data_IF_304515782200
#
_entry.id   IF_304515782200
#
_cell.length_a   1.000
_cell.length_b   1.000
_cell.length_c   1.000
_cell.angle_alpha   90.00
_cell.angle_beta   90.00
_cell.angle_gamma   90.00
#
_symmetry.space_group_name_H-M   'P 1'
#
loop_
_entity.id
_entity.type
_entity.pdbx_description
1 polymer ?
#
# COMPACT_ATOMS: atom_id res chain seq x y z
N UNK A 1 20.97 4.99 5.76
CA UNK A 1 19.72 5.89 5.71
C UNK A 1 19.49 4.37 4.22
N UNK A 2 18.22 3.68 5.16
CA UNK A 2 17.08 2.98 4.26
C UNK A 2 16.75 3.22 2.66
N UNK A 3 17.36 2.87 1.65
CA UNK A 3 16.48 3.03 0.09
C UNK A 3 15.35 1.71 0.47
N UNK A 4 13.82 2.36 0.84
CA UNK A 4 12.79 1.21 0.84
C UNK A 4 11.70 1.44 -0.44
N UNK A 5 12.49 1.67 -1.44
CA UNK A 5 12.18 2.03 -2.65
C UNK A 5 12.54 0.95 -3.66
N UNK A 6 13.75 -0.31 -3.14
CA UNK A 6 13.95 -0.82 -4.68
C UNK A 6 12.64 -2.43 -4.23
N UNK A 7 11.66 -2.14 -4.08
CA UNK A 7 10.45 -3.58 -4.31
C UNK A 7 9.56 -3.66 -5.38
N UNK A 8 9.81 -2.00 -6.09
CA UNK A 8 8.71 -1.62 -6.70
C UNK A 8 9.81 -1.81 -8.48
N UNK A 9 10.59 -2.48 -8.60
CA UNK A 9 10.96 -2.78 -9.81
C UNK A 9 10.72 -3.34 -10.92
N UNK A 10 8.97 -3.99 -10.41
CA UNK A 10 8.72 -4.61 -11.58
C UNK A 10 7.30 -3.88 -11.36
N UNK A 11 6.71 -3.35 -11.85
CA UNK A 11 5.26 -3.00 -11.80
C UNK A 11 3.96 -3.53 -12.61
N UNK A 12 4.61 -4.26 -13.74
CA UNK A 12 3.83 -5.24 -14.57
C UNK A 12 3.64 -6.69 -14.00
N UNK A 13 4.30 -7.54 -12.77
CA UNK A 13 4.64 -8.11 -12.51
C UNK A 13 3.96 -8.49 -10.99
N UNK A 14 3.98 -6.65 -9.99
CA UNK A 14 3.09 -6.93 -9.32
C UNK A 14 1.73 -6.89 -9.74
N UNK A 15 0.97 -6.03 -10.98
CA UNK A 15 0.03 -6.32 -11.11
C UNK A 15 -0.70 -7.37 -11.88
N UNK A 16 0.17 -8.11 -12.28
CA UNK A 16 0.07 -9.33 -12.88
C UNK A 16 -0.08 -10.11 -11.25
N UNK A 17 0.37 -10.22 -10.43
CA UNK A 17 0.77 -11.33 -9.29
C UNK A 17 -0.80 -10.43 -8.43
N UNK A 18 -1.20 -9.26 -8.57
CA UNK A 18 -2.73 -9.27 -8.08
C UNK A 18 -3.81 -9.49 -8.95
N UNK A 19 -3.83 -10.14 -10.39
CA UNK A 19 -4.83 -10.88 -11.31
C UNK A 19 -5.65 -9.87 -11.70
N UNK A 20 -4.95 -8.36 -11.81
CA UNK A 20 -5.82 -7.59 -12.80
C UNK A 20 -5.72 -7.32 -13.98
N UNK A 21 -6.34 -6.76 -14.25
CA UNK A 21 -6.05 -6.31 -15.83
C UNK A 21 -4.74 -4.69 -15.78
N UNK A 22 -4.91 -4.21 -16.63
CA UNK A 22 -3.84 -2.73 -16.95
C UNK A 22 -4.97 -1.85 -16.12
N UNK A 23 -6.46 -1.86 -16.84
CA UNK A 23 -7.44 -0.66 -16.94
C UNK A 23 -7.31 -0.91 -15.05
N UNK A 24 -7.66 -2.03 -14.61
CA UNK A 24 -8.30 -2.04 -13.50
C UNK A 24 -7.19 -1.77 -12.31
N UNK A 25 -5.96 -2.13 -12.36
CA UNK A 25 -4.83 -1.50 -12.03
C UNK A 25 -4.55 -0.23 -11.93
N UNK A 26 -4.77 0.70 -12.92
CA UNK A 26 -4.32 1.71 -12.94
C UNK A 26 -5.47 3.26 -12.74
N UNK A 27 -7.09 2.36 -12.90
CA UNK A 27 -7.78 2.70 -12.62
C UNK A 27 -8.38 3.29 -10.77
N UNK A 28 -7.46 2.43 -9.97
CA UNK A 28 -8.02 2.35 -8.75
C UNK A 28 -6.45 3.37 -8.35
N UNK A 29 -5.75 3.70 -8.66
CA UNK A 29 -4.77 4.83 -8.56
C UNK A 29 -5.16 6.54 -9.17
N UNK A 30 -6.19 6.14 -9.69
CA UNK A 30 -6.59 7.76 -10.66
C UNK A 30 -5.73 7.56 -11.54
N UNK A 31 -5.13 6.53 -12.05
CA UNK A 31 -4.38 6.63 -13.66
C UNK A 31 -5.30 6.02 -14.77
N UNK A 32 -4.99 6.69 -16.15
CA UNK A 32 -5.69 6.09 -17.10
C UNK A 32 -5.12 5.26 -17.63
N UNK A 33 -5.24 3.89 -18.57
CA UNK A 33 -4.83 2.95 -18.82
C UNK A 33 -3.49 3.67 -20.15
N UNK A 34 -3.80 4.33 -20.49
CA UNK A 34 -2.31 5.09 -21.99
C UNK A 34 -1.65 5.21 -20.67
N UNK A 35 -1.88 6.21 -19.64
CA UNK A 35 -0.58 6.41 -18.77
C UNK A 35 0.16 5.55 -17.92
N UNK A 36 -0.58 4.38 -17.63
CA UNK A 36 -0.31 3.07 -17.08
C UNK A 36 0.35 2.33 -17.56
N UNK A 37 0.10 2.24 -19.47
CA UNK A 37 1.02 1.07 -19.96
C UNK A 37 2.18 2.09 -20.34
N UNK A 38 2.14 3.24 -20.22
CA UNK A 38 3.25 3.66 -20.30
C UNK A 38 4.47 3.54 -19.07
N UNK A 39 4.17 3.45 -17.88
CA UNK A 39 4.50 2.93 -17.00
C UNK A 39 5.27 1.73 -16.97
N UNK A 40 4.51 0.58 -17.13
CA UNK A 40 4.87 -0.81 -17.49
C UNK A 40 5.58 -0.89 -18.16
N UNK A 41 6.03 0.16 -19.50
CA UNK A 41 6.88 -0.30 -20.68
C UNK A 41 8.17 0.37 -19.97
N UNK A 42 8.38 1.08 -18.98
CA UNK A 42 9.82 1.91 -18.25
C UNK A 42 9.81 3.27 -18.71
N UNK A 43 8.42 4.13 -18.88
CA UNK A 43 8.62 5.26 -18.76
C UNK A 43 8.48 5.43 -17.00
N UNK A 44 9.10 6.84 -16.80
CA UNK A 44 9.57 7.65 -15.52
C UNK A 44 8.26 7.84 -14.53
N UNK A 45 7.96 6.56 -13.66
CA UNK A 45 6.47 6.75 -12.73
C UNK A 45 6.66 8.05 -11.74
N UNK A 46 5.78 8.97 -11.81
CA UNK A 46 5.79 10.34 -10.90
C UNK A 46 5.65 9.67 -9.52
N UNK A 47 6.57 10.18 -8.37
CA UNK A 47 6.50 9.83 -7.12
C UNK A 47 5.35 9.53 -6.42
N UNK A 48 4.16 10.38 -6.02
CA UNK A 48 3.07 10.34 -6.10
C UNK A 48 1.96 9.08 -6.38
N UNK A 49 2.20 8.66 -7.41
CA UNK A 49 1.97 7.71 -8.24
C UNK A 49 2.39 6.48 -7.65
N UNK A 50 4.14 6.45 -7.35
CA UNK A 50 4.89 5.17 -6.88
C UNK A 50 4.66 5.01 -5.06
N UNK A 51 4.13 6.01 -4.27
CA UNK A 51 3.69 6.18 -2.92
C UNK A 51 2.55 5.11 -2.78
N UNK A 52 1.36 5.91 -4.00
CA UNK A 52 -0.22 5.06 -4.19
C UNK A 52 0.44 3.53 -4.45
N UNK A 53 1.25 3.42 -5.30
CA UNK A 53 1.26 1.75 -5.52
C UNK A 53 1.68 1.31 -3.82
N UNK A 54 2.62 1.69 -3.17
CA UNK A 54 3.13 1.18 -2.50
C UNK A 54 1.77 0.69 -1.10
N UNK A 55 1.59 2.19 -1.13
CA UNK A 55 0.28 2.20 0.13
C UNK A 55 -0.90 0.65 -0.47
N UNK A 56 -1.64 0.92 -1.92
CA UNK A 56 -2.50 0.11 -2.23
C UNK A 56 -2.24 -0.82 -2.37
N UNK A 57 -1.10 -1.55 -3.25
CA UNK A 57 -0.75 -2.67 -3.01
C UNK A 57 0.58 -4.05 -2.64
N UNK A 58 1.06 -2.89 -1.99
CA UNK A 58 2.40 -3.92 -1.13
C UNK A 58 1.76 -3.35 0.57
N UNK A 59 1.91 -2.20 0.80
CA UNK A 59 0.91 -2.34 2.09
C UNK A 59 -0.78 -2.57 2.31
N UNK A 60 -1.36 -2.79 0.80
CA UNK A 60 -2.49 -3.52 1.29
C UNK A 60 -4.13 -2.69 1.85
N UNK A 61 -3.46 -1.40 1.90
CA UNK A 61 -4.36 -0.46 2.62
C UNK A 61 -5.61 0.43 1.47
N UNK A 62 -7.15 -0.01 1.97
CA UNK A 62 -7.79 0.74 1.15
C UNK A 62 -7.91 1.89 1.86
N UNK A 63 -7.62 2.97 0.56
CA UNK A 63 -7.85 4.37 1.26
C UNK A 63 -9.08 4.77 1.01
N UNK A 64 -10.02 4.00 0.88
CA UNK A 64 -11.77 4.41 0.78
C UNK A 64 -12.02 4.29 2.39
N UNK A 65 -11.70 3.91 3.06
CA UNK A 65 -11.76 2.97 4.66
C UNK A 65 -10.99 3.78 5.38
N UNK A 66 -10.22 4.71 5.27
CA UNK A 66 -8.89 5.13 6.26
C UNK A 66 -9.62 6.80 6.51
N UNK A 67 -9.20 6.77 7.42
CA UNK A 67 -9.90 8.63 7.62
C UNK A 67 -8.43 9.53 8.87
N UNK A 68 -8.76 10.71 8.54
CA UNK A 68 -8.22 11.23 9.43
C UNK A 68 -7.72 10.65 11.22
N UNK A 69 -8.99 10.40 11.99
CA UNK A 69 -9.32 10.24 12.89
C UNK A 69 -8.28 8.86 13.37
N UNK A 70 -8.53 7.68 12.24
CA UNK A 70 -7.27 6.52 12.25
C UNK A 70 -5.91 6.70 12.36
N UNK A 71 -5.78 7.42 11.71
CA UNK A 71 -4.44 8.12 11.82
C UNK A 71 -4.18 8.99 13.27
N UNK A 72 -4.69 9.62 13.54
CA UNK A 72 -4.45 10.39 15.00
C UNK A 72 -4.53 9.23 16.26
N UNK A 73 -5.21 8.46 16.40
CA UNK A 73 -5.21 7.45 16.96
C UNK A 73 -4.10 6.62 16.88
N UNK A 74 -3.65 5.79 16.16
CA UNK A 74 -2.29 5.58 15.80
C UNK A 74 -1.24 6.15 16.38
N UNK A 75 -1.41 7.74 16.21
CA UNK A 75 -0.03 8.46 16.20
C UNK A 75 -0.30 8.66 18.03
N UNK A 76 -1.43 8.97 18.35
CA UNK A 76 -1.50 9.34 19.94
C UNK A 76 -1.14 7.60 20.83
N UNK A 77 -1.42 6.58 20.19
CA UNK A 77 -0.74 5.16 20.98
C UNK A 77 0.42 5.00 20.68
N UNK A 78 1.14 5.64 20.13
CA UNK A 78 2.84 5.16 19.72
C UNK A 78 3.15 6.72 20.83
N UNK A 79 2.54 7.66 20.90
CA UNK A 79 3.17 8.73 21.85
C UNK A 79 3.05 8.36 22.86
N UNK A 80 1.95 8.54 23.58
CA UNK A 80 1.42 8.25 24.82
C UNK A 80 0.85 6.85 25.66
N UNK A 81 0.62 6.55 24.55
CA UNK A 81 0.77 4.48 25.12
C UNK A 81 1.46 3.39 23.68
N UNK A 82 2.85 3.59 24.06
CA UNK A 82 3.61 2.50 23.45
C UNK A 82 3.48 1.43 23.47
N UNK A 83 3.19 1.10 24.79
CA UNK A 83 2.88 -0.52 25.13
C UNK A 83 1.69 -1.06 25.04
N UNK A 84 0.70 -0.25 24.85
CA UNK A 84 -0.53 -0.66 23.71
C UNK A 84 -0.35 -0.87 22.36
N UNK A 85 0.32 0.34 21.90
CA UNK A 85 0.29 0.09 20.66
C UNK A 85 1.37 -1.12 19.96
N UNK A 86 2.52 -1.73 21.01
CA UNK A 86 3.62 -2.78 20.52
C UNK A 86 2.24 -4.24 20.62
N UNK A 87 1.90 -4.05 21.93
CA UNK A 87 0.54 -5.17 21.95
C UNK A 87 -0.64 -5.34 21.05
N UNK A 88 -0.82 -4.23 20.22
CA UNK A 88 -2.17 -4.41 19.54
C UNK A 88 -1.51 -4.60 17.88
N UNK A 89 -0.13 -4.32 17.72
CA UNK A 89 0.82 -4.73 16.70
C UNK A 89 1.06 -6.34 16.93
N UNK A 90 1.34 -6.48 17.93
CA UNK A 90 1.64 -7.95 17.75
C UNK A 90 0.04 -8.93 17.49
N UNK A 91 -1.01 -8.51 18.39
CA UNK A 91 -2.39 -9.37 18.13
C UNK A 91 -2.63 -9.67 16.50
N UNK A 92 -2.35 -8.11 15.84
CA UNK A 92 -2.56 -7.84 14.02
C UNK A 92 -2.03 -9.11 13.59
N UNK A 93 0.02 -9.33 13.95
CA UNK A 93 0.31 -10.28 12.97
C UNK A 93 -0.05 -11.92 13.22
N UNK A 94 -0.38 -11.83 14.64
CA UNK A 94 -0.88 -13.03 14.98
C UNK A 94 -2.06 -13.62 13.74
N UNK A 95 -3.12 -12.65 13.76
CA UNK A 95 -4.84 -12.34 13.31
C UNK A 95 -4.37 -12.52 11.66
N UNK A 96 -2.81 -12.12 11.15
CA UNK A 96 -2.47 -12.30 9.87
C UNK A 96 -2.04 -13.52 9.36
N UNK A 97 -1.88 -14.34 10.70
CA UNK A 97 -1.42 -15.92 10.64
C UNK A 97 -1.78 -16.80 10.68
N UNK A 98 -2.93 -16.58 11.29
CA UNK A 98 -4.32 -17.28 11.45
C UNK A 98 -5.59 -16.24 11.32
N UNK A 99 -6.02 -16.74 10.20
CA UNK A 99 -7.62 -16.23 9.73
C UNK A 99 -8.29 -16.89 10.56
N UNK A 100 -9.21 -16.01 11.36
CA UNK A 100 -10.01 -16.93 11.88
C UNK A 100 -11.08 -16.78 11.03
N UNK A 101 -11.69 -17.96 10.32
CA UNK A 101 -13.34 -18.08 9.35
C UNK A 101 -14.14 -17.50 9.67
#
# INVERSE_FOLDING_TARGET
>A
MKKVYSSVENIAELRRKSGLTQAEFWNKLGVTQSSGSRYESGEGIPKPIRELIRLIYVEEIDLANINRTDLAIAAMLKAQHPKIYKRLKEAIKIKNVYPLD
#
